data_IF_814374962934
#
_entry.id   IF_814374962934
#
_cell.length_a   1.000
_cell.length_b   1.000
_cell.length_c   1.000
_cell.angle_alpha   90.00
_cell.angle_beta   90.00
_cell.angle_gamma   90.00
#
_symmetry.space_group_name_H-M   'P 1'
#
loop_
_entity.id
_entity.type
_entity.pdbx_description
1 polymer ?
#
# COMPACT_ATOMS: atom_id res chain seq x y z
N UNK A 1 18.84 1.78 28.56
CA UNK A 1 18.83 2.11 27.30
C UNK A 1 17.43 2.64 26.86
N UNK A 2 17.57 3.71 25.81
CA UNK A 2 16.34 4.53 25.19
C UNK A 2 16.10 3.95 24.12
N UNK A 3 14.96 3.42 23.68
CA UNK A 3 14.57 2.15 22.57
C UNK A 3 13.57 2.89 21.87
N UNK A 4 13.85 2.80 20.07
CA UNK A 4 13.07 3.21 19.25
C UNK A 4 11.25 2.32 19.39
N UNK A 5 10.06 2.80 19.14
CA UNK A 5 9.50 1.68 18.90
C UNK A 5 9.99 0.37 18.26
N UNK A 6 10.36 0.65 16.86
CA UNK A 6 10.56 -0.43 16.54
C UNK A 6 11.75 -1.50 17.45
N UNK A 7 12.69 -1.27 18.19
CA UNK A 7 13.59 -1.84 18.62
C UNK A 7 12.74 -2.68 19.91
N UNK A 8 11.74 -1.87 20.65
CA UNK A 8 10.46 -2.56 21.77
C UNK A 8 10.03 -3.50 21.15
N UNK A 9 9.77 -3.94 19.72
CA UNK A 9 8.73 -4.21 19.02
C UNK A 9 9.86 -5.79 18.37
N UNK A 10 10.61 -5.20 17.96
CA UNK A 10 11.82 -6.39 17.26
C UNK A 10 12.05 -7.36 18.68
N UNK A 11 12.57 -6.53 19.60
CA UNK A 11 13.53 -6.97 20.68
C UNK A 11 12.44 -8.11 21.35
N UNK A 12 10.77 -8.03 21.33
CA UNK A 12 10.14 -8.61 22.58
C UNK A 12 9.69 -9.72 21.35
N UNK A 13 10.20 -9.75 20.10
CA UNK A 13 10.12 -10.93 19.11
C UNK A 13 11.36 -11.68 18.84
N UNK A 14 11.96 -11.16 19.54
CA UNK A 14 13.41 -12.22 19.23
C UNK A 14 13.60 -13.31 20.23
N UNK A 15 13.47 -14.59 19.19
CA UNK A 15 13.43 -16.50 19.75
C UNK A 15 14.82 -16.83 20.27
N UNK A 16 15.62 -16.33 19.15
CA UNK A 16 17.42 -16.66 19.65
C UNK A 16 18.59 -15.47 18.84
N UNK A 17 19.57 -15.44 19.53
CA UNK A 17 20.55 -14.68 18.55
C UNK A 17 21.27 -15.83 17.76
N UNK A 18 21.81 -15.29 16.08
CA UNK A 18 22.50 -16.35 16.23
C UNK A 18 24.25 -15.53 15.75
N UNK A 19 25.03 -15.76 16.70
CA UNK A 19 26.11 -15.44 17.16
C UNK A 19 26.76 -14.78 15.46
N UNK A 20 27.31 -13.42 15.52
CA UNK A 20 27.07 -12.83 14.60
C UNK A 20 26.55 -12.84 13.02
N UNK A 21 25.57 -13.59 13.35
CA UNK A 21 24.27 -13.75 12.44
C UNK A 21 22.84 -12.72 12.58
N UNK A 22 21.73 -13.51 11.64
CA UNK A 22 20.56 -12.54 11.81
C UNK A 22 20.08 -13.29 13.17
N UNK A 23 18.67 -12.14 13.61
CA UNK A 23 18.14 -12.45 14.66
C UNK A 23 16.79 -13.59 14.33
N UNK A 24 16.53 -14.30 15.03
CA UNK A 24 15.16 -15.20 14.90
C UNK A 24 13.90 -14.44 15.44
N UNK A 25 13.00 -14.11 14.66
CA UNK A 25 12.28 -13.53 14.98
C UNK A 25 10.70 -14.36 14.87
N UNK A 26 9.99 -14.19 16.13
CA UNK A 26 8.45 -14.78 15.70
C UNK A 26 7.25 -14.23 14.97
N UNK A 27 6.44 -14.51 14.75
CA UNK A 27 5.54 -13.75 13.48
C UNK A 27 4.28 -13.98 13.95
N UNK A 28 3.74 -13.01 14.39
CA UNK A 28 2.63 -12.78 15.13
C UNK A 28 1.19 -12.77 13.68
N UNK A 29 1.22 -12.42 12.93
CA UNK A 29 0.50 -13.03 12.16
C UNK A 29 1.38 -13.05 10.16
N UNK A 30 0.93 -13.94 9.55
CA UNK A 30 1.34 -14.58 8.39
C UNK A 30 -0.14 -14.16 7.25
N UNK A 31 0.00 -13.46 6.45
CA UNK A 31 -0.56 -13.25 5.16
C UNK A 31 -0.08 -14.05 3.93
N UNK A 32 -1.27 -14.81 3.02
CA UNK A 32 -0.70 -15.08 2.51
C UNK A 32 -1.95 -14.89 0.59
N UNK A 33 -1.22 -14.80 -0.04
CA UNK A 33 -1.92 -14.67 -1.48
C UNK A 33 -1.41 -15.66 -2.52
N UNK A 34 -2.31 -15.80 -3.79
CA UNK A 34 -2.19 -16.70 -4.48
C UNK A 34 -0.69 -16.89 -5.44
N UNK A 35 -0.10 -15.11 -5.45
CA UNK A 35 1.34 -15.36 -6.49
C UNK A 35 2.48 -15.74 -5.68
N UNK A 36 2.60 -15.48 -4.59
CA UNK A 36 4.29 -16.08 -3.87
C UNK A 36 4.04 -17.29 -2.99
N UNK A 37 3.02 -18.04 -2.85
CA UNK A 37 2.66 -18.83 -1.96
C UNK A 37 2.34 -20.09 -2.10
N UNK A 38 2.42 -20.63 -3.80
CA UNK A 38 2.58 -21.82 -4.68
C UNK A 38 3.31 -22.71 -4.03
N UNK A 39 5.17 -22.12 -4.13
CA UNK A 39 6.15 -22.99 -3.86
C UNK A 39 6.61 -23.34 -2.46
N UNK A 40 5.77 -22.24 -2.04
CA UNK A 40 6.30 -22.51 0.01
C UNK A 40 5.36 -23.26 0.40
N UNK A 41 4.17 -24.13 -0.30
CA UNK A 41 3.21 -25.02 0.39
C UNK A 41 3.67 -25.98 -0.56
N UNK A 42 4.19 -26.09 -1.39
CA UNK A 42 5.15 -27.47 -2.17
C UNK A 42 6.25 -27.70 -1.44
N UNK A 43 7.32 -26.98 -1.03
CA UNK A 43 8.16 -26.80 -0.25
C UNK A 43 8.01 -27.80 0.97
N UNK A 44 6.62 -27.14 1.53
CA UNK A 44 6.03 -28.47 2.97
C UNK A 44 5.95 -29.58 2.82
N UNK A 45 4.70 -29.79 1.36
CA UNK A 45 4.71 -31.38 1.46
C UNK A 45 5.85 -32.84 0.73
N UNK A 46 6.65 -31.35 -0.29
CA UNK A 46 7.72 -32.40 -0.14
C UNK A 46 9.16 -32.86 0.97
N UNK A 47 8.63 -31.83 2.16
CA UNK A 47 9.87 -32.17 3.21
C UNK A 47 8.76 -32.92 4.25
N UNK A 48 7.32 -33.27 3.92
CA UNK A 48 6.54 -33.88 4.87
C UNK A 48 6.07 -32.90 6.15
N UNK A 49 6.32 -31.41 6.14
CA UNK A 49 5.92 -30.70 6.70
C UNK A 49 4.64 -29.91 6.96
N UNK A 50 4.13 -29.71 7.98
CA UNK A 50 2.77 -29.22 8.66
C UNK A 50 2.96 -27.83 8.92
N UNK A 51 1.61 -26.77 8.75
CA UNK A 51 1.77 -25.36 8.72
C UNK A 51 1.87 -25.48 10.73
N UNK A 52 2.46 -24.82 11.54
CA UNK A 52 3.03 -25.16 12.50
C UNK A 52 1.43 -24.67 13.70
N UNK A 53 1.15 -22.99 12.83
CA UNK A 53 0.27 -22.05 13.30
C UNK A 53 -1.03 -21.76 12.86
N UNK A 54 -1.77 -23.01 12.03
CA UNK A 54 -2.56 -22.23 11.26
C UNK A 54 -3.46 -21.33 11.24
N UNK A 55 -4.19 -21.24 12.83
CA UNK A 55 -4.50 -19.62 13.09
C UNK A 55 -3.71 -19.10 12.90
N UNK A 56 -2.85 -18.41 13.12
CA UNK A 56 -1.73 -17.28 12.36
C UNK A 56 -1.80 -16.73 11.20
N UNK A 57 -2.04 -17.46 10.42
CA UNK A 57 -2.44 -17.67 8.71
C UNK A 57 -3.43 -17.20 7.95
N UNK A 58 -3.25 -16.13 7.32
CA UNK A 58 -4.49 -15.90 6.24
C UNK A 58 -4.40 -15.75 4.85
N UNK A 59 -5.57 -16.07 3.94
CA UNK A 59 -5.20 -16.19 2.70
C UNK A 59 -6.40 -15.71 2.47
N UNK A 60 -5.90 -14.76 1.17
CA UNK A 60 -7.13 -14.25 -0.08
C UNK A 60 -6.51 -14.07 -1.47
N UNK A 61 -7.03 -14.61 -2.21
CA UNK A 61 -6.64 -14.20 -3.52
C UNK A 61 -7.00 -12.41 -3.83
N UNK A 62 -6.13 -12.03 -4.27
CA UNK A 62 -6.24 -10.57 -4.49
C UNK A 62 -5.67 -9.65 -5.85
N UNK A 63 -3.98 -10.54 -6.62
CA UNK A 63 -3.75 -9.93 -7.43
C UNK A 63 -3.98 -10.72 -8.87
N UNK A 64 -4.75 -12.26 -9.10
CA UNK A 64 -5.40 -12.38 -10.22
C UNK A 64 -7.09 -12.45 -10.41
N UNK A 65 -7.30 -12.41 -9.37
CA UNK A 65 -8.79 -12.06 -9.31
C UNK A 65 -9.53 -10.94 -10.13
N UNK A 66 -10.70 -11.04 -11.21
CA UNK A 66 -11.56 -10.33 -12.24
C UNK A 66 -11.56 -9.23 -11.67
N UNK A 67 -11.91 -7.97 -11.82
CA UNK A 67 -12.97 -7.19 -11.10
C UNK A 67 -14.31 -7.08 -11.59
N UNK A 68 -14.62 -7.94 -12.79
CA UNK A 68 -16.16 -7.95 -13.65
C UNK A 68 -16.19 -9.44 -13.04
N UNK A 69 -17.47 -9.71 -13.02
CA UNK A 69 -18.00 -10.70 -13.39
C UNK A 69 -17.06 -12.23 -12.00
N UNK A 70 -17.51 -11.42 -10.84
CA UNK A 70 -16.57 -12.05 -10.11
C UNK A 70 -17.31 -13.70 -10.08
N UNK A 71 -18.52 -14.04 -9.79
CA UNK A 71 -19.59 -15.03 -9.93
C UNK A 71 -19.15 -15.68 -11.07
N UNK A 72 -18.46 -15.93 -12.02
CA UNK A 72 -18.30 -16.49 -13.37
C UNK A 72 -16.46 -17.18 -13.18
N UNK A 73 -16.30 -18.06 -13.82
CA UNK A 73 -15.16 -18.95 -13.54
C UNK A 73 -13.86 -17.76 -14.48
N UNK A 74 -12.89 -17.37 -13.77
CA UNK A 74 -12.12 -16.83 -14.17
C UNK A 74 -11.29 -17.41 -15.57
N UNK A 75 -11.60 -15.99 -16.73
CA UNK A 75 -11.09 -16.93 -17.86
C UNK A 75 -9.88 -16.89 -18.24
N UNK A 76 -8.53 -16.40 -17.65
CA UNK A 76 -7.47 -16.42 -18.06
C UNK A 76 -6.70 -18.24 -17.18
N UNK A 77 -6.49 -18.62 -17.94
CA UNK A 77 -6.10 -20.38 -17.32
C UNK A 77 -5.10 -19.69 -15.98
N UNK A 78 -3.86 -19.02 -16.56
CA UNK A 78 -2.87 -19.02 -15.43
C UNK A 78 -3.25 -18.01 -13.89
N UNK A 79 -4.40 -17.26 -14.50
CA UNK A 79 -4.93 -16.58 -13.27
C UNK A 79 -5.66 -17.49 -12.29
N UNK A 80 -6.37 -18.41 -13.28
CA UNK A 80 -7.33 -19.27 -12.54
C UNK A 80 -6.68 -20.31 -11.58
N UNK A 81 -5.37 -21.30 -12.54
CA UNK A 81 -4.80 -22.02 -11.48
C UNK A 81 -4.17 -21.79 -10.01
N UNK A 82 -3.90 -19.98 -10.02
CA UNK A 82 -2.83 -19.59 -8.93
C UNK A 82 -4.12 -19.33 -7.48
N UNK A 83 -5.46 -19.22 -8.08
CA UNK A 83 -6.41 -19.07 -7.32
C UNK A 83 -7.01 -20.21 -6.57
N UNK A 84 -7.29 -21.04 -7.78
CA UNK A 84 -7.35 -23.17 -7.25
C UNK A 84 -6.29 -22.95 -6.89
N UNK A 85 -5.15 -23.15 -6.95
CA UNK A 85 -3.82 -23.56 -6.22
C UNK A 85 -3.73 -23.11 -4.63
N UNK A 86 -4.06 -21.60 -4.03
CA UNK A 86 -4.25 -21.05 -3.41
C UNK A 86 -5.32 -21.92 -2.36
N UNK A 87 -6.45 -21.96 -2.81
CA UNK A 87 -7.70 -22.20 -2.54
C UNK A 87 -7.36 -24.05 -1.83
N UNK A 88 -6.91 -24.53 -2.74
CA UNK A 88 -6.79 -26.17 -2.11
C UNK A 88 -5.47 -25.95 -1.35
N UNK A 89 -4.44 -25.12 -1.53
CA UNK A 89 -3.35 -25.12 -0.24
C UNK A 89 -4.12 -24.48 1.07
N UNK A 90 -4.91 -23.77 1.15
CA UNK A 90 -5.68 -22.92 2.19
C UNK A 90 -6.19 -24.44 2.68
N UNK A 91 -7.13 -25.05 1.96
CA UNK A 91 -8.01 -26.43 2.66
C UNK A 91 -7.16 -27.41 3.28
N UNK A 92 -6.30 -27.60 2.56
CA UNK A 92 -5.06 -28.88 2.52
C UNK A 92 -4.70 -29.09 3.90
N UNK A 93 -3.64 -27.58 4.18
CA UNK A 93 -3.23 -27.11 5.48
C UNK A 93 -4.29 -26.77 6.59
N UNK A 94 -5.76 -26.51 6.88
CA UNK A 94 -6.69 -25.74 7.56
C UNK A 94 -6.23 -24.75 8.05
N UNK A 95 -6.34 -23.55 6.64
CA UNK A 95 -5.71 -22.50 6.90
C UNK A 95 -7.11 -21.72 6.11
N UNK A 96 -7.28 -20.37 7.31
CA UNK A 96 -8.35 -19.53 6.79
C UNK A 96 -8.24 -19.01 5.47
N UNK A 97 -9.01 -18.86 4.81
CA UNK A 97 -8.98 -18.33 3.62
C UNK A 97 -10.47 -17.46 3.10
N UNK A 98 -10.29 -16.27 2.69
CA UNK A 98 -11.52 -15.17 2.14
C UNK A 98 -11.25 -15.19 0.52
N UNK A 99 -11.36 -16.27 0.32
CA UNK A 99 -11.92 -16.68 -1.34
C UNK A 99 -12.65 -15.63 -1.50
N UNK A 100 -12.80 -15.95 -3.42
CA UNK A 100 -13.83 -15.14 -3.88
C UNK A 100 -15.62 -15.42 -3.57
N UNK A 101 -16.24 -14.76 -3.53
CA UNK A 101 -17.10 -14.89 -3.17
C UNK A 101 -17.64 -14.67 -1.43
N UNK A 102 -16.31 -14.78 -0.64
CA UNK A 102 -16.74 -14.71 0.72
C UNK A 102 -16.93 -12.95 1.31
N UNK A 103 -17.59 -12.75 2.07
CA UNK A 103 -17.55 -11.19 2.66
C UNK A 103 -16.74 -10.94 2.89
N UNK A 104 -15.44 -11.32 3.50
CA UNK A 104 -14.51 -10.51 3.72
C UNK A 104 -13.25 -10.65 2.78
N UNK A 105 -13.50 -11.05 1.64
CA UNK A 105 -12.71 -11.39 0.11
C UNK A 105 -12.21 -9.63 -0.29
N UNK A 106 -11.21 -9.54 -0.56
CA UNK A 106 -10.26 -8.29 -0.98
C UNK A 106 -9.01 -8.29 -1.20
N UNK A 107 -7.91 -7.13 -0.92
CA UNK A 107 -6.91 -6.98 -0.84
C UNK A 107 -6.23 -7.62 0.25
N UNK A 108 -5.12 -8.24 0.46
CA UNK A 108 -4.81 -8.81 1.96
C UNK A 108 -4.59 -7.65 2.81
N UNK A 109 -3.82 -6.68 2.37
CA UNK A 109 -3.23 -5.15 3.06
C UNK A 109 -4.39 -3.91 3.33
N UNK A 110 -5.70 -4.64 2.78
CA UNK A 110 -7.09 -3.62 3.35
C UNK A 110 -7.44 -4.77 4.10
N UNK A 111 -8.16 -6.40 3.80
CA UNK A 111 -8.88 -7.24 4.52
C UNK A 111 -8.23 -7.34 5.92
N UNK A 112 -7.27 -7.04 6.23
CA UNK A 112 -6.31 -7.54 7.87
C UNK A 112 -6.73 -6.32 8.47
N UNK A 113 -6.43 -4.74 8.12
CA UNK A 113 -6.58 -4.02 9.09
C UNK A 113 -8.12 -3.89 9.19
N UNK A 114 -9.02 -3.75 8.42
CA UNK A 114 -10.58 -3.76 8.65
C UNK A 114 -10.99 -5.07 9.46
N UNK A 115 -10.67 -5.98 9.77
CA UNK A 115 -10.91 -7.94 10.23
C UNK A 115 -10.58 -7.01 12.08
N UNK A 116 -9.55 -6.18 12.22
CA UNK A 116 -8.81 -6.23 13.53
C UNK A 116 -7.70 -7.72 13.45
N UNK A 117 -7.25 -7.98 12.64
CA UNK A 117 -6.35 -9.37 12.04
C UNK A 117 -4.34 -8.45 12.11
N UNK A 118 -4.54 -6.96 12.03
CA UNK A 118 -3.24 -6.44 12.34
C UNK A 118 -3.47 -5.33 13.46
N UNK A 119 -2.95 -5.68 14.22
CA UNK A 119 -2.67 -4.90 15.99
C UNK A 119 -1.45 -4.01 15.98
N UNK A 120 -1.71 -3.29 16.65
CA UNK A 120 -0.38 -2.64 17.62
C UNK A 120 0.58 -3.93 18.18
N UNK A 121 2.00 -3.82 18.03
CA UNK A 121 2.71 -4.64 18.30
C UNK A 121 3.35 -5.65 17.95
N UNK A 122 2.74 -6.24 17.04
CA UNK A 122 2.81 -7.17 16.30
C UNK A 122 3.90 -7.21 14.97
N UNK A 123 4.55 -8.25 15.05
CA UNK A 123 5.07 -8.73 13.63
C UNK A 123 4.21 -9.29 12.81
N UNK A 124 4.87 -8.95 11.47
CA UNK A 124 3.41 -9.44 10.40
C UNK A 124 4.49 -9.64 9.22
N UNK A 125 4.01 -10.41 8.77
CA UNK A 125 4.65 -10.66 7.11
C UNK A 125 3.52 -11.42 6.15
N UNK A 126 4.13 -11.71 4.94
CA UNK A 126 3.59 -11.48 3.66
C UNK A 126 4.48 -11.75 2.35
N UNK A 127 4.29 -12.55 1.59
CA UNK A 127 4.73 -12.20 0.06
C UNK A 127 4.67 -11.38 -0.58
N UNK A 128 4.35 -10.01 -0.37
CA UNK A 128 4.15 -9.05 -0.86
C UNK A 128 4.74 -7.68 -0.20
N UNK A 129 5.75 -6.87 -0.85
CA UNK A 129 6.13 -5.76 0.06
C UNK A 129 5.59 -4.86 0.50
N UNK A 130 4.13 -4.52 -0.10
CA UNK A 130 3.29 -3.45 0.81
C UNK A 130 2.95 -4.40 2.06
N UNK A 131 3.20 -5.10 2.56
CA UNK A 131 3.37 -5.86 3.89
C UNK A 131 3.42 -4.34 4.76
N UNK A 132 4.21 -3.30 4.62
CA UNK A 132 4.68 -2.58 5.22
C UNK A 132 3.57 -1.47 5.71
N UNK A 133 2.24 -1.87 5.16
CA UNK A 133 1.10 -0.82 5.30
C UNK A 133 0.99 -1.01 7.14
N UNK A 134 0.98 -2.59 7.11
CA UNK A 134 0.61 -2.96 8.33
C UNK A 134 1.17 -2.27 9.80
N UNK A 135 2.25 -1.76 9.32
CA UNK A 135 3.39 -0.60 10.41
C UNK A 135 2.14 0.54 10.52
N UNK A 136 1.26 1.20 10.17
CA UNK A 136 0.24 2.49 10.32
C UNK A 136 -0.20 1.94 11.53
N UNK A 137 -0.22 0.72 12.54
CA UNK A 137 -0.86 0.19 13.80
C UNK A 137 0.58 0.14 14.38
N UNK A 138 1.56 0.27 14.26
CA UNK A 138 2.99 0.41 15.55
C UNK A 138 2.52 -1.18 15.22
N UNK A 139 2.96 -1.74 14.26
CA UNK A 139 3.64 -2.92 13.70
C UNK A 139 4.88 -3.05 13.29
N UNK A 140 6.07 -4.22 13.11
CA UNK A 140 6.96 -4.39 12.42
C UNK A 140 6.48 -5.45 11.75
N UNK A 141 6.47 -4.67 10.26
CA UNK A 141 6.06 -5.33 9.41
C UNK A 141 6.53 -5.17 8.08
N UNK A 142 6.93 -6.31 7.04
CA UNK A 142 7.52 -5.94 6.09
C UNK A 142 7.17 -7.72 5.27
N UNK A 143 7.56 -7.00 3.98
CA UNK A 143 7.63 -8.06 2.76
C UNK A 143 8.69 -9.67 2.68
N UNK A 144 7.92 -10.65 2.49
CA UNK A 144 8.96 -11.72 2.28
C UNK A 144 9.18 -12.61 1.38
N UNK A 145 10.67 -13.21 0.93
CA UNK A 145 10.21 -14.05 -0.50
C UNK A 145 9.63 -15.33 0.34
N UNK A 146 9.36 -16.32 -1.15
CA UNK A 146 9.19 -16.97 -0.98
C UNK A 146 9.09 -18.32 -0.26
N UNK A 147 11.12 -18.31 -0.47
CA UNK A 147 11.07 -19.53 0.67
C UNK A 147 11.34 -19.01 2.17
N UNK A 148 11.09 -17.87 2.65
CA UNK A 148 10.82 -17.09 3.90
C UNK A 148 9.34 -17.41 4.07
N UNK A 149 8.30 -17.22 2.97
CA UNK A 149 7.36 -17.73 3.29
C UNK A 149 6.84 -19.33 3.93
N UNK A 150 7.60 -20.35 3.36
CA UNK A 150 7.84 -22.01 3.53
C UNK A 150 8.17 -21.75 4.93
N UNK A 151 9.24 -20.75 5.31
CA UNK A 151 10.17 -21.11 7.16
C UNK A 151 8.99 -20.65 7.46
N UNK A 152 8.50 -18.87 7.62
CA UNK A 152 7.50 -19.01 8.36
C UNK A 152 6.19 -20.11 8.69
N UNK A 153 5.30 -20.89 7.80
CA UNK A 153 4.76 -21.38 7.80
C UNK A 153 5.26 -23.23 8.61
N UNK A 154 6.14 -22.86 8.54
CA UNK A 154 6.71 -24.08 8.96
C UNK A 154 7.06 -24.38 10.22
N UNK A 155 7.25 -23.08 11.07
CA UNK A 155 8.17 -22.48 11.95
C UNK A 155 7.60 -21.48 12.94
N UNK A 156 6.83 -20.72 12.46
CA UNK A 156 5.98 -19.38 13.06
C UNK A 156 7.35 -18.40 13.17
N UNK A 157 8.52 -18.62 12.68
CA UNK A 157 9.68 -17.48 12.86
C UNK A 157 10.49 -17.46 11.61
N UNK A 158 11.20 -16.19 11.78
CA UNK A 158 12.10 -16.05 10.26
C UNK A 158 13.58 -15.81 10.71
N UNK A 159 14.57 -15.72 9.79
CA UNK A 159 15.70 -15.06 10.17
C UNK A 159 15.83 -13.70 9.07
N UNK A 160 15.94 -12.98 10.13
CA UNK A 160 16.68 -11.56 9.84
C UNK A 160 17.81 -10.47 10.30
N UNK A 161 18.17 -10.12 9.58
CA UNK A 161 19.10 -9.07 10.42
C UNK A 161 18.35 -8.09 10.97
N UNK A 162 18.79 -6.98 11.69
CA UNK A 162 18.00 -6.34 12.70
C UNK A 162 18.68 -5.38 11.78
N UNK A 163 17.38 -4.06 11.05
CA UNK A 163 17.46 -3.08 10.03
C UNK A 163 17.93 -1.82 10.85
N UNK A 164 19.05 -1.01 10.25
CA UNK A 164 19.04 0.46 10.80
C UNK A 164 17.43 0.87 11.32
N UNK A 165 17.43 2.25 12.11
CA UNK A 165 16.44 2.72 12.37
C UNK A 165 16.46 4.23 11.52
N UNK A 166 15.95 4.52 10.88
CA UNK A 166 15.17 5.86 10.29
C UNK A 166 14.15 6.87 11.17
N UNK A 167 14.04 8.22 11.36
CA UNK A 167 13.00 8.63 11.74
C UNK A 167 12.20 10.05 11.04
N UNK A 168 11.36 10.05 10.10
CA UNK A 168 11.25 10.92 9.06
C UNK A 168 10.06 12.02 10.06
N UNK A 169 9.96 12.96 10.55
CA UNK A 169 9.22 14.30 10.85
C UNK A 169 8.34 14.68 10.00
N UNK A 170 7.36 14.44 9.89
CA UNK A 170 6.61 15.75 9.17
C UNK A 170 5.77 16.61 9.62
N UNK A 171 6.32 17.99 10.09
CA UNK A 171 5.51 18.76 11.15
C UNK A 171 4.72 19.74 9.81
N UNK A 172 3.71 20.46 10.57
CA UNK A 172 3.08 21.66 10.48
C UNK A 172 1.35 21.10 9.76
N UNK A 173 0.95 22.32 8.83
CA UNK A 173 -0.40 22.21 8.28
C UNK A 173 -0.40 21.55 7.22
N UNK A 174 -0.99 21.00 6.96
CA UNK A 174 -1.09 20.27 4.98
C UNK A 174 -2.16 21.92 4.24
N UNK A 175 -1.28 21.93 3.43
CA UNK A 175 -2.72 22.82 2.01
C UNK A 175 -3.70 22.40 1.63
N UNK A 176 -4.38 23.08 1.46
CA UNK A 176 -6.10 22.51 0.98
C UNK A 176 -5.40 21.21 -0.41
N UNK A 177 -6.49 20.75 -0.80
CA UNK A 177 -5.98 19.33 -1.39
C UNK A 177 -4.92 18.62 -1.73
N UNK A 178 -4.31 18.69 -0.50
CA UNK A 178 -3.10 17.72 -0.07
C UNK A 178 -3.98 16.26 0.73
N UNK A 179 -3.32 15.69 0.47
CA UNK A 179 -3.49 14.11 0.81
C UNK A 179 -2.34 13.43 1.04
N UNK A 180 -2.38 12.52 2.31
CA UNK A 180 -1.31 11.06 2.97
C UNK A 180 -0.70 10.97 1.21
N UNK A 181 -1.20 10.38 0.06
CA UNK A 181 -0.63 10.29 -1.40
C UNK A 181 0.32 11.09 -1.73
N UNK A 182 -0.02 12.20 -1.77
CA UNK A 182 1.03 13.16 -1.84
C UNK A 182 2.31 13.55 -0.80
N UNK A 183 1.89 13.15 0.63
CA UNK A 183 2.74 13.58 1.26
C UNK A 183 4.04 12.26 1.52
N UNK A 184 3.51 11.56 0.72
CA UNK A 184 4.64 10.19 0.75
C UNK A 184 5.10 10.30 -1.03
N UNK A 185 4.73 10.55 -2.05
CA UNK A 185 5.34 10.63 -2.98
C UNK A 185 6.44 11.64 -3.10
N UNK A 186 5.68 12.98 -1.80
CA UNK A 186 6.80 14.44 -1.93
C UNK A 186 8.19 13.75 -1.25
N UNK A 187 8.07 12.81 0.10
CA UNK A 187 8.89 12.22 0.73
C UNK A 187 10.02 11.46 -0.33
N UNK A 188 9.36 10.41 -1.05
CA UNK A 188 10.05 9.60 -1.88
C UNK A 188 10.85 10.57 -2.92
N UNK A 189 10.36 11.20 -3.08
CA UNK A 189 10.78 12.64 -4.45
C UNK A 189 12.31 13.69 -3.86
N UNK A 190 12.29 13.48 -2.34
CA UNK A 190 13.15 14.37 -1.95
C UNK A 190 14.34 12.85 -0.93
N UNK A 191 14.05 11.72 -1.01
CA UNK A 191 15.14 10.89 -0.45
C UNK A 191 15.52 9.78 -1.87
N UNK A 192 14.81 10.06 -3.10
CA UNK A 192 14.87 9.05 -4.15
C UNK A 192 14.44 7.35 -3.74
N UNK A 193 14.65 6.94 -4.46
CA UNK A 193 14.02 5.50 -4.34
C UNK A 193 14.67 4.70 -3.64
N UNK A 194 16.33 4.93 -3.17
CA UNK A 194 16.93 3.89 -2.55
C UNK A 194 17.60 4.65 -1.43
N UNK A 195 16.61 6.20 -1.23
CA UNK A 195 17.00 7.01 0.20
C UNK A 195 17.01 6.21 1.33
N UNK A 196 15.90 4.77 1.89
CA UNK A 196 15.58 4.44 3.04
C UNK A 196 16.08 3.30 2.95
N UNK A 197 17.59 2.67 2.02
CA UNK A 197 17.79 1.20 1.57
C UNK A 197 18.20 1.17 3.06
N UNK A 198 17.98 -0.34 3.43
CA UNK A 198 18.60 -0.90 5.19
C UNK A 198 18.12 -0.15 6.50
N UNK A 199 17.18 0.40 6.04
CA UNK A 199 16.60 0.95 7.08
C UNK A 199 14.71 0.67 6.97
N UNK A 200 14.48 0.60 9.29
CA UNK A 200 13.16 0.57 8.80
C UNK A 200 12.46 2.11 9.31
N UNK A 201 11.60 2.41 9.03
CA UNK A 201 11.07 4.17 9.29
C UNK A 201 9.93 3.86 9.98
N UNK A 202 10.48 5.15 11.31
CA UNK A 202 9.59 5.69 11.94
C UNK A 202 8.52 6.83 11.32
N UNK A 203 7.59 7.09 10.95
CA UNK A 203 7.41 8.74 10.61
C UNK A 203 6.75 8.94 12.05
N UNK A 204 6.75 10.26 12.29
CA UNK A 204 6.31 11.36 13.20
C UNK A 204 6.30 12.57 12.45
N UNK A 205 6.16 13.19 13.72
CA UNK A 205 5.26 14.76 13.48
C UNK A 205 4.16 15.20 13.79
N UNK A 206 3.95 16.28 13.83
CA UNK A 206 2.37 16.55 14.40
C UNK A 206 1.23 16.34 12.92
N UNK A 207 2.08 16.64 12.13
CA UNK A 207 1.14 15.91 10.46
C UNK A 207 0.81 14.84 10.39
N UNK A 208 1.72 13.88 10.67
CA UNK A 208 1.57 12.45 10.82
C UNK A 208 0.19 11.96 11.68
N UNK A 209 0.33 12.76 12.98
CA UNK A 209 -0.49 12.03 14.11
C UNK A 209 -1.54 12.58 13.73
N UNK A 210 -1.96 13.63 12.88
CA UNK A 210 -3.28 14.43 12.55
C UNK A 210 -3.69 13.41 11.59
N UNK A 211 -3.17 12.48 11.02
CA UNK A 211 -3.77 11.55 9.12
C UNK A 211 -4.96 10.64 10.22
N UNK A 212 -5.64 10.10 9.53
CA UNK A 212 -6.86 8.98 9.73
C UNK A 212 -5.92 7.55 9.64
N UNK A 213 -6.40 6.81 10.41
CA UNK A 213 -6.10 5.38 9.93
C UNK A 213 -5.78 5.05 8.33
N UNK A 214 -6.34 5.29 8.01
CA UNK A 214 -6.33 4.96 6.50
C UNK A 214 -5.24 5.90 5.52
N UNK A 215 -5.26 7.26 5.92
CA UNK A 215 -4.27 8.23 5.42
C UNK A 215 -2.74 7.74 5.92
N UNK A 216 -2.58 7.21 7.21
CA UNK A 216 -1.23 6.20 7.87
C UNK A 216 -1.10 5.20 7.33
N UNK A 217 -1.72 4.29 6.53
CA UNK A 217 -2.04 3.12 5.98
C UNK A 217 -1.03 3.30 4.40
N UNK A 218 -1.80 4.75 4.02
CA UNK A 218 -1.20 5.13 2.48
C UNK A 218 -0.03 5.10 2.64
N UNK A 219 0.77 6.37 3.55
CA UNK A 219 2.02 6.54 4.31
C UNK A 219 3.28 5.22 4.02
N UNK A 220 2.53 4.17 5.29
CA UNK A 220 3.48 3.16 5.30
C UNK A 220 3.04 2.28 4.56
N UNK A 221 2.21 2.10 3.30
CA UNK A 221 2.79 1.51 2.28
C UNK A 221 3.56 1.80 1.41
N UNK A 222 4.01 3.05 1.04
CA UNK A 222 4.81 3.72 -0.21
C UNK A 222 6.20 3.56 0.57
N UNK A 223 6.41 3.11 1.29
CA UNK A 223 7.69 3.44 2.29
C UNK A 223 8.68 2.58 1.83
N UNK A 224 8.17 1.59 1.36
CA UNK A 224 9.43 0.06 0.27
C UNK A 224 9.30 1.38 -0.84
N UNK A 225 9.13 2.03 -1.53
CA UNK A 225 9.08 2.79 -2.37
C UNK A 225 10.43 3.86 -2.75
N UNK A 226 10.73 3.72 -1.69
CA UNK A 226 11.82 4.46 -0.96
C UNK A 226 13.17 3.73 -0.76
N UNK A 227 13.01 2.40 -0.67
CA UNK A 227 13.97 1.41 -0.62
C UNK A 227 13.92 0.91 1.08
N UNK A 228 12.96 1.29 1.50
CA UNK A 228 12.91 1.11 3.18
C UNK A 228 12.54 -0.78 3.13
N UNK A 229 13.18 -1.26 4.57
CA UNK A 229 12.78 -2.29 4.88
C UNK A 229 10.68 -2.23 5.54
N UNK A 230 10.44 -1.68 5.69
CA UNK A 230 8.69 -1.15 6.07
C UNK A 230 8.94 0.12 7.18
N UNK A 231 7.66 0.74 7.08
CA UNK A 231 7.14 1.76 7.66
C UNK A 231 6.38 1.97 8.67
N UNK A 232 6.57 2.51 10.08
CA UNK A 232 5.64 2.50 11.20
C UNK A 232 5.30 3.89 11.19
N UNK A 233 4.54 4.16 12.27
CA UNK A 233 3.63 4.98 13.12
C UNK A 233 3.45 4.60 14.66
N UNK A 234 3.71 5.43 15.67
CA UNK A 234 3.15 4.93 16.96
C UNK A 234 1.46 5.07 16.94
N UNK A 235 1.13 3.84 17.83
CA UNK A 235 0.11 3.26 17.73
C UNK A 235 -0.83 4.81 18.73
N UNK A 236 -1.74 5.42 19.01
CA UNK A 236 -2.07 6.50 19.41
C UNK A 236 -4.27 6.13 19.75
N UNK A 237 -4.43 6.87 19.79
CA UNK A 237 -5.87 7.34 20.20
C UNK A 237 -7.06 6.79 19.30
N UNK A 238 -6.18 7.66 17.99
CA UNK A 238 -6.64 7.01 16.43
C UNK A 238 -6.71 5.78 15.97
N UNK A 239 -5.96 5.23 16.69
CA UNK A 239 -5.19 3.66 16.00
C UNK A 239 -6.52 2.84 16.77
N UNK A 240 -6.21 2.68 18.62
CA UNK A 240 -7.21 2.24 19.09
C UNK A 240 -8.80 2.22 19.27
N UNK A 241 -9.35 3.93 18.63
CA UNK A 241 -10.33 4.04 18.17
C UNK A 241 -10.70 2.64 16.54
N UNK A 242 -10.14 2.98 15.88
CA UNK A 242 -10.22 1.81 14.53
C UNK A 242 -10.23 0.69 14.96
N UNK A 243 -9.44 0.32 15.89
CA UNK A 243 -8.97 -1.33 16.31
C UNK A 243 -10.54 -1.65 17.17
N UNK A 244 -11.19 -0.85 17.34
CA UNK A 244 -12.20 -1.17 18.89
C UNK A 244 -13.43 -1.82 18.85
N UNK A 245 -13.81 -1.06 17.30
CA UNK A 245 -15.07 -1.78 16.42
C UNK A 245 -14.85 -2.82 16.29
N UNK A 246 -13.29 -3.68 15.55
CA UNK A 246 -12.74 -4.78 14.51
C UNK A 246 -13.45 -5.95 15.52
N UNK A 247 -13.55 -7.04 14.25
CA UNK A 247 -14.02 -8.39 14.73
C UNK A 247 -13.44 -9.26 16.03
N UNK A 248 -11.93 -9.20 15.10
CA UNK A 248 -11.15 -9.93 15.83
C UNK A 248 -10.16 -9.35 16.52
N UNK A 249 -10.38 -7.79 16.86
CA UNK A 249 -9.85 -6.92 18.16
C UNK A 249 -10.13 -7.71 19.30
N UNK A 250 -9.44 -7.72 20.62
CA UNK A 250 -9.41 -7.88 21.59
C UNK A 250 -10.72 -7.32 22.16
N UNK A 251 -11.26 -7.73 23.01
CA UNK A 251 -12.72 -7.30 24.00
C UNK A 251 -12.78 -7.63 25.26
N UNK A 252 -13.42 -6.93 26.15
CA UNK A 252 -13.67 -6.43 27.47
C UNK A 252 -12.38 -6.60 27.93
N UNK A 253 -11.80 -6.91 29.22
CA UNK A 253 -11.04 -7.17 29.85
C UNK A 253 -9.72 -7.25 28.73
N UNK A 254 -9.92 -7.83 28.22
CA UNK A 254 -8.68 -8.40 27.15
C UNK A 254 -7.86 -6.73 26.78
N UNK A 255 -9.53 -6.35 25.83
CA UNK A 255 -9.09 -4.79 25.30
C UNK A 255 -8.56 -3.79 26.24
N UNK A 256 -8.90 -3.99 27.68
CA UNK A 256 -8.29 -2.43 28.35
C UNK A 256 -6.86 -3.26 28.93
N UNK A 257 -6.00 -4.12 28.75
CA UNK A 257 -4.81 -4.80 28.90
C UNK A 257 -3.57 -4.97 27.56
N UNK A 258 -4.99 -4.84 26.71
CA UNK A 258 -3.98 -4.80 24.74
C UNK A 258 -3.73 -2.80 25.00
N UNK A 259 -4.96 -2.18 24.97
CA UNK A 259 -4.65 -1.00 25.37
C UNK A 259 -3.35 -0.32 26.53
N UNK A 260 -3.68 -0.72 27.40
CA UNK A 260 -2.75 -0.42 28.21
C UNK A 260 -1.19 -1.33 27.86
N UNK A 261 -0.96 -1.54 27.33
CA UNK A 261 0.36 -2.26 26.70
C UNK A 261 0.30 -1.56 25.48
N UNK A 262 -0.57 -1.36 24.65
CA UNK A 262 0.02 -0.07 23.16
C UNK A 262 0.29 1.27 23.57
N UNK A 263 -0.56 1.55 24.37
CA UNK A 263 0.06 2.81 25.25
C UNK A 263 1.64 2.90 25.70
N UNK A 264 2.58 1.84 25.31
CA UNK A 264 3.82 1.70 25.76
C UNK A 264 4.05 2.06 24.53
N UNK A 265 3.97 1.50 23.53
CA UNK A 265 4.49 1.25 21.96
C UNK A 265 4.51 2.47 21.62
N UNK A 266 5.44 3.18 21.78
CA UNK A 266 6.19 4.27 21.13
C UNK A 266 8.13 4.40 21.72
N UNK A 267 8.68 5.40 21.02
CA UNK A 267 9.60 5.86 20.84
C UNK A 267 10.20 6.37 22.12
N UNK A 268 10.62 5.95 23.11
CA UNK A 268 11.47 7.44 24.15
C UNK A 268 11.84 8.44 23.70
N UNK A 269 11.66 8.87 24.86
CA UNK A 269 12.39 11.00 24.43
C UNK A 269 13.48 10.66 24.19
N UNK A 270 14.71 9.98 24.44
CA UNK A 270 15.84 10.60 24.22
C UNK A 270 15.95 9.15 23.34
N UNK A 271 15.40 8.52 22.34
CA UNK A 271 15.65 7.17 21.41
C UNK A 271 16.61 7.98 20.37
N UNK A 272 17.68 7.39 19.83
CA UNK A 272 18.21 7.62 19.16
C UNK A 272 18.31 6.77 17.74
N UNK A 273 17.88 7.51 16.81
CA UNK A 273 17.41 7.13 15.56
C UNK A 273 19.38 7.08 14.90
N UNK A 274 19.41 6.02 13.87
CA UNK A 274 20.84 6.11 13.33
C UNK A 274 20.63 6.99 11.87
N UNK A 275 19.34 7.57 11.68
CA UNK A 275 19.06 8.86 10.56
C UNK A 275 17.57 9.92 11.21
N UNK A 276 18.04 11.01 11.35
CA UNK A 276 16.63 11.51 11.26
C UNK A 276 16.35 12.71 10.06
N UNK A 277 15.14 12.82 9.91
CA UNK A 277 14.71 14.08 8.63
C UNK A 277 13.67 14.23 8.52
N UNK A 278 13.63 15.87 8.73
CA UNK A 278 12.35 16.92 8.65
C UNK A 278 11.94 17.28 8.05
N UNK A 279 10.90 17.30 7.15
CA UNK A 279 9.89 17.98 6.37
C UNK A 279 8.41 19.01 6.94
N UNK A 280 8.64 20.12 6.06
CA UNK A 280 7.49 21.25 6.41
C UNK A 280 6.20 20.36 5.41
N UNK A 281 4.65 20.49 6.06
CA UNK A 281 3.85 20.33 5.26
C UNK A 281 3.52 21.42 4.76
N UNK A 282 3.97 22.71 4.80
CA UNK A 282 3.72 23.72 3.97
C UNK A 282 4.09 23.64 2.89
N UNK A 283 5.31 22.99 2.91
CA UNK A 283 6.06 22.75 1.14
C UNK A 283 5.52 21.49 0.53
N UNK A 284 4.74 21.26 0.62
CA UNK A 284 3.87 19.71 0.40
C UNK A 284 2.30 20.58 -0.70
N UNK A 285 2.68 20.19 -1.88
CA UNK A 285 1.33 20.27 -2.77
C UNK A 285 1.15 19.31 -3.14
N UNK A 286 -0.31 19.73 -3.92
CA UNK A 286 -0.86 17.55 -4.62
C UNK A 286 0.62 17.50 -5.65
N UNK A 287 0.77 16.39 -5.66
CA UNK A 287 1.39 15.13 -6.16
C UNK A 287 1.41 14.78 -7.63
N UNK A 288 2.74 14.69 -8.49
CA UNK A 288 2.40 13.38 -9.58
C UNK A 288 3.91 13.34 -9.76
N UNK A 289 3.72 12.14 -11.35
CA UNK A 289 4.63 11.37 -11.12
C UNK A 289 5.25 11.82 -12.63
N UNK A 290 6.33 12.21 -13.23
CA UNK A 290 6.45 12.68 -14.88
C UNK A 290 7.56 11.22 -15.09
N UNK A 291 8.31 10.52 -14.46
CA UNK A 291 9.23 9.47 -15.15
C UNK A 291 8.55 8.15 -14.35
N UNK A 292 9.16 7.10 -14.83
CA UNK A 292 9.13 5.30 -14.39
C UNK A 292 8.83 5.23 -13.37
N UNK A 293 9.50 5.54 -11.85
CA UNK A 293 9.34 5.23 -10.75
C UNK A 293 8.48 6.41 -10.02
N UNK A 294 8.90 6.35 -8.55
CA UNK A 294 8.01 7.18 -7.66
C UNK A 294 8.87 8.29 -6.67
N UNK A 295 10.28 8.14 -7.53
CA UNK A 295 11.25 8.86 -6.72
C UNK A 295 11.07 10.26 -8.40
N UNK A 296 10.93 10.06 -9.25
CA UNK A 296 10.43 11.20 -10.12
C UNK A 296 9.22 11.58 -10.51
N UNK A 297 8.95 12.69 -8.88
CA UNK A 297 7.65 13.25 -8.71
C UNK A 297 7.71 14.80 -8.57
N UNK A 298 6.56 15.34 -8.82
CA UNK A 298 6.77 16.74 -9.08
C UNK A 298 5.90 17.34 -7.99
N UNK A 299 5.54 18.64 -8.00
CA UNK A 299 4.28 19.33 -7.40
C UNK A 299 3.21 19.31 -8.78
N UNK A 300 2.55 19.55 -8.45
CA UNK A 300 1.52 19.71 -9.85
C UNK A 300 1.21 20.78 -10.68
N UNK A 301 1.82 21.70 -10.01
CA UNK A 301 2.02 23.33 -10.76
C UNK A 301 3.60 23.07 -11.02
N UNK A 302 4.11 22.44 -10.59
CA UNK A 302 5.79 22.14 -11.25
C UNK A 302 6.41 22.23 -12.37
N UNK A 303 7.01 22.10 -13.24
CA UNK A 303 7.46 21.93 -14.60
C UNK A 303 8.59 20.76 -14.13
N UNK A 304 8.66 20.10 -15.20
CA UNK A 304 9.87 18.23 -15.14
C UNK A 304 11.11 19.28 -15.06
N UNK A 305 11.61 18.84 -14.41
CA UNK A 305 13.30 19.24 -13.66
C UNK A 305 14.12 19.38 -14.64
N UNK A 306 15.70 19.75 -15.19
CA UNK A 306 16.73 18.96 -15.57
C UNK A 306 17.12 17.72 -14.42
N UNK A 307 17.63 16.66 -15.26
CA UNK A 307 18.34 16.16 -14.04
C UNK A 307 19.55 16.82 -13.08
N UNK A 308 20.16 15.76 -12.60
CA UNK A 308 21.63 16.13 -11.77
C UNK A 308 22.38 16.43 -12.68
N UNK A 309 23.46 17.37 -13.20
CA UNK A 309 24.29 17.26 -14.06
C UNK A 309 25.75 16.70 -13.19
N UNK A 310 25.79 15.76 -12.10
CA UNK A 310 26.85 15.99 -11.46
C UNK A 310 26.21 13.98 -11.73
N UNK A 311 25.42 13.44 -11.74
CA UNK A 311 24.77 12.46 -11.91
C UNK A 311 25.02 11.95 -13.70
N UNK A 312 25.61 10.86 -14.16
CA UNK A 312 25.75 10.85 -15.22
C UNK A 312 24.65 9.49 -15.66
N UNK A 313 25.30 8.57 -14.67
CA UNK A 313 24.44 6.98 -14.36
C UNK A 313 22.74 7.47 -14.12
N UNK A 314 22.90 8.23 -13.15
CA UNK A 314 21.49 8.48 -13.58
C UNK A 314 20.48 9.01 -14.37
N UNK A 315 21.05 10.45 -15.34
CA UNK A 315 20.54 10.69 -16.14
C UNK A 315 20.22 9.95 -17.48
N UNK A 316 21.26 8.75 -17.67
CA UNK A 316 21.14 7.98 -18.71
C UNK A 316 19.53 7.30 -18.35
N UNK A 317 19.54 6.74 -16.48
CA UNK A 317 18.36 6.52 -16.12
C UNK A 317 16.61 7.64 -16.45
N UNK A 318 17.26 8.64 -16.45
CA UNK A 318 16.17 9.68 -16.44
C UNK A 318 15.78 9.60 -17.70
N UNK A 319 16.84 9.99 -18.87
CA UNK A 319 16.03 10.60 -20.13
C UNK A 319 15.99 9.14 -20.87
N UNK A 320 16.06 7.99 -20.73
CA UNK A 320 14.72 6.64 -21.03
C UNK A 320 13.44 6.83 -20.00
N UNK A 321 13.36 7.22 -19.17
CA UNK A 321 12.38 7.20 -18.69
C UNK A 321 11.44 8.52 -19.25
N UNK A 322 12.06 9.83 -19.25
CA UNK A 322 11.14 10.68 -19.88
C UNK A 322 11.19 10.68 -21.45
N UNK A 323 11.71 9.44 -22.56
CA UNK A 323 11.29 8.97 -23.69
C UNK A 323 10.17 7.94 -23.35
N UNK A 324 10.30 7.26 -22.76
CA UNK A 324 9.45 6.01 -22.63
C UNK A 324 7.81 7.04 -22.13
N UNK A 325 7.94 8.06 -21.71
CA UNK A 325 6.76 8.58 -20.62
C UNK A 325 6.33 9.82 -22.22
N UNK A 326 7.00 10.62 -23.09
CA UNK A 326 6.96 10.84 -24.09
C UNK A 326 6.86 12.56 -23.40
N UNK A 327 7.55 12.74 -22.48
CA UNK A 327 7.73 14.10 -21.83
C UNK A 327 9.01 14.76 -21.99
N UNK A 328 8.98 16.14 -22.36
CA UNK A 328 10.42 16.83 -22.07
C UNK A 328 10.35 17.51 -20.63
N UNK A 329 12.14 17.97 -20.62
CA UNK A 329 12.33 18.84 -19.56
C UNK A 329 11.68 19.89 -19.57
N UNK A 330 10.96 21.00 -18.60
CA UNK A 330 10.78 22.17 -18.19
C UNK A 330 9.31 22.18 -18.68
N UNK A 331 8.88 20.72 -18.88
CA UNK A 331 7.19 21.01 -19.64
C UNK A 331 6.83 20.75 -18.27
N UNK A 332 5.25 21.84 -18.24
CA UNK A 332 4.39 21.43 -17.38
C UNK A 332 3.20 20.50 -17.99
N UNK A 333 3.19 19.48 -16.75
CA UNK A 333 2.26 18.39 -17.26
C UNK A 333 0.53 18.79 -16.81
N UNK A 334 0.43 20.24 -15.86
CA UNK A 334 -1.34 20.68 -15.69
C UNK A 334 -1.59 20.66 -17.21
N UNK A 335 -2.91 20.07 -17.42
CA UNK A 335 -3.86 20.01 -18.62
C UNK A 335 -3.17 19.33 -19.44
N UNK A 336 -2.16 18.14 -19.40
CA UNK A 336 -1.95 17.00 -20.60
C UNK A 336 -2.95 16.00 -20.42
N UNK A 337 -3.62 15.73 -21.73
CA UNK A 337 -4.51 14.78 -22.09
C UNK A 337 -4.13 13.25 -21.33
N UNK A 338 -5.25 13.04 -20.41
CA UNK A 338 -5.34 11.32 -19.75
C UNK A 338 -6.27 10.55 -20.50
N UNK A 339 -5.83 9.58 -21.18
CA UNK A 339 -6.91 8.07 -21.34
C UNK A 339 -7.33 7.27 -20.26
N UNK A 340 -6.86 7.23 -19.12
CA UNK A 340 -7.19 6.30 -17.82
C UNK A 340 -7.43 7.07 -16.72
N UNK A 341 -8.22 6.49 -15.78
CA UNK A 341 -8.33 7.06 -14.75
C UNK A 341 -8.67 5.67 -13.44
N UNK A 342 -7.44 5.50 -12.61
CA UNK A 342 -7.34 4.13 -11.90
C UNK A 342 -7.49 5.21 -10.24
N UNK A 343 -8.38 4.22 -9.24
CA UNK A 343 -8.48 4.56 -7.99
C UNK A 343 -8.91 3.28 -7.54
N UNK A 344 -7.90 2.63 -7.16
CA UNK A 344 -7.44 1.49 -5.96
C UNK A 344 -6.29 1.07 -5.40
N UNK A 345 -6.46 -0.23 -5.51
CA UNK A 345 -4.89 -0.65 -4.91
C UNK A 345 -4.86 -0.45 -3.54
N UNK A 346 -4.03 -1.57 -2.66
CA UNK A 346 -3.67 -1.35 -1.54
C UNK A 346 -3.38 0.30 -0.92
N UNK A 347 -3.01 0.90 -1.61
CA UNK A 347 -2.27 2.05 -1.61
C UNK A 347 -3.73 3.14 -1.21
N UNK A 348 -4.65 2.64 -2.21
CA UNK A 348 -6.09 4.32 -1.94
C UNK A 348 -7.26 3.30 -2.73
N UNK A 349 -7.23 2.15 -2.06
CA UNK A 349 -8.91 1.44 -2.38
C UNK A 349 -9.97 1.67 -0.89
N UNK A 350 -9.12 2.31 0.22
CA UNK A 350 -10.10 2.53 1.74
C UNK A 350 -11.78 3.48 1.01
N UNK A 351 -12.66 3.37 2.12
CA UNK A 351 -13.55 4.55 1.48
C UNK A 351 -13.27 5.80 1.96
N UNK A 352 -12.06 6.41 2.36
CA UNK A 352 -11.59 7.56 2.56
C UNK A 352 -11.42 7.97 1.09
N UNK A 353 -10.73 6.87 0.15
CA UNK A 353 -10.68 7.24 -1.11
C UNK A 353 -12.31 7.58 -1.78
N UNK A 354 -12.54 6.73 -1.55
CA UNK A 354 -14.42 6.81 -2.38
C UNK A 354 -14.58 8.14 -2.01
N UNK A 355 -14.54 8.66 -0.95
CA UNK A 355 -15.57 9.69 -0.10
C UNK A 355 -14.72 10.67 -0.45
N UNK A 356 -13.08 10.95 -1.04
CA UNK A 356 -12.14 11.88 -0.93
C UNK A 356 -12.69 12.27 -2.94
N UNK A 357 -12.71 11.05 -3.70
CA UNK A 357 -13.04 10.87 -4.93
C UNK A 357 -14.29 11.63 -5.15
N UNK A 358 -15.39 11.06 -4.47
CA UNK A 358 -17.03 11.77 -4.68
C UNK A 358 -16.84 12.54 -4.53
N UNK A 359 -16.09 13.82 -3.99
CA UNK A 359 -17.02 15.03 -3.42
C UNK A 359 -16.13 15.81 -4.10
N UNK A 360 -15.32 15.11 -4.54
CA UNK A 360 -14.69 16.15 -6.15
C UNK A 360 -15.95 15.81 -7.51
N UNK A 361 -15.93 14.72 -7.90
CA UNK A 361 -17.32 14.23 -8.74
C UNK A 361 -18.52 14.32 -8.88
N UNK A 362 -19.26 14.94 -7.42
CA UNK A 362 -20.72 15.27 -7.29
C UNK A 362 -21.20 16.08 -7.96
N UNK A 363 -22.54 15.85 -8.67
CA UNK A 363 -22.55 16.94 -9.61
C UNK A 363 -21.98 17.17 -10.91
N UNK A 364 -20.82 16.47 -10.93
CA UNK A 364 -20.05 17.10 -12.33
C UNK A 364 -20.14 15.31 -13.38
N UNK A 365 -20.02 15.28 -14.57
CA UNK A 365 -19.58 14.52 -15.07
C UNK A 365 -18.25 13.88 -15.65
N UNK A 366 -18.24 12.54 -16.18
CA UNK A 366 -17.21 12.39 -16.40
C UNK A 366 -16.65 12.32 -17.87
N UNK A 367 -15.55 12.87 -18.06
CA UNK A 367 -14.93 13.17 -19.48
C UNK A 367 -15.21 11.99 -20.59
N UNK A 368 -15.54 12.92 -21.32
CA UNK A 368 -15.85 11.32 -22.18
C UNK A 368 -14.76 10.49 -23.05
N UNK A 369 -13.40 11.65 -22.72
CA UNK A 369 -12.45 10.25 -23.13
C UNK A 369 -11.51 10.14 -22.50
N UNK A 370 -12.24 9.78 -21.01
CA UNK A 370 -11.38 8.74 -19.70
C UNK A 370 -12.18 8.03 -19.84
N UNK A 371 -11.30 6.41 -19.69
CA UNK A 371 -12.02 5.54 -18.84
C UNK A 371 -11.58 5.15 -17.76
N UNK A 372 -12.36 5.15 -16.54
CA UNK A 372 -12.22 4.89 -15.20
C UNK A 372 -12.62 3.31 -14.87
N UNK A 373 -11.77 3.29 -13.69
CA UNK A 373 -11.78 2.02 -13.13
C UNK A 373 -11.37 2.21 -11.71
N UNK A 374 -12.58 2.66 -10.58
CA UNK A 374 -12.96 2.59 -9.63
C UNK A 374 -13.03 0.92 -8.87
N UNK A 375 -11.85 0.70 -8.22
CA UNK A 375 -11.95 -0.34 -7.86
C UNK A 375 -11.66 -0.46 -6.06
N UNK A 376 -12.57 -0.81 -5.61
CA UNK A 376 -12.53 -1.48 -3.92
C UNK A 376 -11.85 -2.18 -3.51
N UNK A 377 -10.94 -1.62 -2.42
CA UNK A 377 -10.07 -2.84 -1.98
C UNK A 377 -10.54 -3.75 -1.03
N UNK A 378 -11.69 -4.00 -1.14
CA UNK A 378 -12.21 -5.08 -0.15
C UNK A 378 -14.23 -5.18 -0.15
N UNK A 379 -14.77 -6.55 -0.17
CA UNK A 379 -15.82 -6.66 -0.27
C UNK A 379 -16.75 -5.75 1.01
N UNK A 380 -15.55 -5.43 1.89
CA UNK A 380 -16.72 -4.51 3.41
C UNK A 380 -16.26 -3.33 2.35
N UNK A 381 -15.54 -2.80 1.71
CA UNK A 381 -15.30 -1.03 1.30
C UNK A 381 -16.27 -1.39 0.00
N UNK A 382 -16.76 -2.39 -0.28
CA UNK A 382 -17.57 -1.73 -1.65
C UNK A 382 -19.48 -1.94 -1.03
N UNK A 383 -19.01 -2.79 0.32
CA UNK A 383 -20.66 -2.37 1.11
C UNK A 383 -20.54 -1.06 1.44
N UNK A 384 -19.80 -0.48 2.16
CA UNK A 384 -19.55 0.85 3.04
C UNK A 384 -19.47 2.16 2.16
N UNK A 385 -19.27 1.86 0.32
CA UNK A 385 -19.66 2.50 -0.62
C UNK A 385 -21.03 2.30 -0.77
N UNK A 386 -21.56 1.18 -1.02
CA UNK A 386 -23.37 1.25 -0.96
C UNK A 386 -23.84 1.90 -0.10
N UNK A 387 -23.32 1.47 1.18
CA UNK A 387 -24.18 1.82 2.43
C UNK A 387 -24.12 3.58 2.69
N UNK A 388 -23.54 4.44 2.10
CA UNK A 388 -23.21 5.87 2.24
C UNK A 388 -23.42 6.55 0.78
N UNK A 389 -24.13 5.81 -0.01
CA UNK A 389 -24.83 6.12 -1.38
C UNK A 389 -23.73 6.96 -2.11
N UNK A 390 -22.47 6.77 -1.68
CA UNK A 390 -21.20 7.04 -3.12
C UNK A 390 -21.39 6.16 -4.34
N UNK A 391 -21.89 5.11 -4.42
CA UNK A 391 -22.21 4.50 -5.40
C UNK A 391 -22.89 5.08 -6.44
N UNK A 392 -24.33 5.57 -6.00
CA UNK A 392 -24.79 7.04 -6.91
C UNK A 392 -24.37 7.99 -7.23
N UNK A 393 -23.52 8.58 -6.38
CA UNK A 393 -23.08 9.56 -6.59
C UNK A 393 -21.93 9.61 -7.58
N UNK A 394 -21.25 8.56 -8.06
CA UNK A 394 -20.66 7.85 -9.04
C UNK A 394 -21.13 7.57 -10.22
N UNK A 395 -22.51 6.63 -9.69
CA UNK A 395 -23.65 6.41 -10.99
C UNK A 395 -23.82 7.61 -12.05
N UNK A 396 -24.20 8.44 -10.71
CA UNK A 396 -24.97 9.91 -11.58
C UNK A 396 -23.76 10.51 -12.30
N UNK A 397 -21.94 10.65 -12.22
CA UNK A 397 -21.63 11.50 -12.84
C UNK A 397 -20.76 10.40 -13.47
N UNK A 398 -21.24 9.05 -14.20
CA UNK A 398 -21.14 8.30 -15.28
C UNK A 398 -20.07 7.63 -14.71
N UNK A 399 -19.41 7.12 -13.51
CA UNK A 399 -18.51 5.91 -13.12
C UNK A 399 -19.28 4.88 -13.62
N UNK A 400 -18.27 3.71 -13.19
CA UNK A 400 -19.00 2.80 -13.33
C UNK A 400 -17.90 2.35 -11.87
N UNK A 401 -18.28 1.38 -10.76
CA UNK A 401 -18.09 0.66 -9.87
C UNK A 401 -17.53 -0.84 -10.09
N UNK A 402 -16.30 -0.84 -9.64
CA UNK A 402 -16.00 -2.64 -10.05
C UNK A 402 -16.06 -3.28 -8.92
N UNK A 403 -16.25 -4.64 -8.35
CA UNK A 403 -15.74 -5.69 -7.73
C UNK A 403 -14.27 -5.18 -7.56
N UNK A 404 -14.40 -6.04 -5.75
CA UNK A 404 -12.97 -5.77 -5.66
C UNK A 404 -11.59 -6.55 -5.89
N UNK A 405 -10.62 -6.18 -5.80
CA UNK A 405 -8.97 -6.90 -5.85
C UNK A 405 -8.25 -5.61 -6.58
N UNK A 406 -6.95 -6.17 -6.38
CA UNK A 406 -6.05 -5.46 -7.28
C UNK A 406 -6.14 -4.53 -8.52
N UNK A 407 -7.31 -5.00 -9.04
CA UNK A 407 -6.94 -4.48 -10.78
C UNK A 407 -5.42 -4.37 -11.72
N UNK A 408 -5.83 -3.11 -12.26
CA UNK A 408 -4.68 -2.64 -13.09
C UNK A 408 -3.55 -2.29 -12.18
N UNK A 409 -3.21 -2.27 -10.66
CA UNK A 409 -2.29 -1.69 -10.33
C UNK A 409 -1.26 -3.15 -10.08
N UNK A 410 -1.05 -4.19 -10.97
CA UNK A 410 -0.30 -5.37 -11.39
C UNK A 410 -0.58 -5.59 -12.85
N UNK A 411 -2.07 -5.41 -13.17
CA UNK A 411 -2.23 -5.70 -14.51
C UNK A 411 -1.86 -7.28 -15.03
N UNK A 412 -2.08 -8.06 -13.53
CA UNK A 412 -2.37 -9.19 -13.63
C UNK A 412 -3.21 -10.28 -14.17
N UNK A 413 -4.89 -9.69 -13.91
CA UNK A 413 -5.99 -9.68 -14.72
C UNK A 413 -6.09 -9.22 -15.73
N UNK A 414 -7.83 -9.49 -16.09
CA UNK A 414 -7.97 -8.79 -17.62
C UNK A 414 -8.39 -7.11 -17.90
N UNK A 415 -7.46 -6.24 -16.67
CA UNK A 415 -7.75 -4.77 -16.60
C UNK A 415 -6.40 -4.59 -16.56
N UNK A 416 -6.27 -4.12 -17.99
CA UNK A 416 -4.49 -3.73 -18.71
C UNK A 416 -5.04 -2.34 -19.30
N UNK A 417 -4.20 -1.39 -19.03
CA UNK A 417 -4.21 -0.12 -19.75
C UNK A 417 -3.66 -0.43 -21.12
N UNK A 418 -3.94 -0.03 -22.25
CA UNK A 418 -3.56 -0.45 -23.71
C UNK A 418 -2.13 0.28 -24.00
N UNK A 419 -1.22 -0.50 -24.52
CA UNK A 419 -0.35 0.48 -25.04
C UNK A 419 -0.59 1.61 -25.84
N UNK A 420 0.59 2.59 -25.46
CA UNK A 420 0.25 4.21 -26.04
C UNK A 420 -0.50 4.89 -25.14
N UNK A 421 -1.37 4.16 -24.30
CA UNK A 421 -2.39 5.17 -23.84
C UNK A 421 -1.15 5.21 -22.25
N UNK A 422 -2.45 6.47 -21.89
CA UNK A 422 -1.52 6.96 -20.27
C UNK A 422 -2.84 6.74 -19.37
N UNK A 423 -2.42 6.91 -17.87
CA UNK A 423 -3.09 6.66 -17.24
C UNK A 423 -2.71 7.76 -15.93
N UNK A 424 -3.84 8.29 -15.24
CA UNK A 424 -3.48 8.53 -13.29
C UNK A 424 -4.04 7.57 -12.52
N UNK A 425 -2.66 7.75 -11.88
CA UNK A 425 -3.42 6.02 -10.71
C UNK A 425 -2.79 6.76 -9.52
N UNK A 426 -3.77 6.07 -8.78
CA UNK A 426 -3.37 5.58 -7.44
C UNK A 426 -2.94 4.54 -6.91
N UNK A 427 -2.74 4.04 -7.58
CA UNK A 427 -1.55 2.83 -7.45
C UNK A 427 -0.53 3.22 -6.78
N UNK A 428 1.22 2.04 -6.47
CA UNK A 428 2.01 2.32 -5.52
C UNK A 428 3.07 2.98 -6.76
N UNK A 429 3.19 1.74 -7.83
CA UNK A 429 4.08 1.94 -9.13
C UNK A 429 3.81 2.08 -10.29
N UNK A 430 4.74 3.11 -11.05
CA UNK A 430 4.72 3.24 -12.12
C UNK A 430 5.40 3.13 -13.33
N UNK A 431 6.58 1.53 -12.95
CA UNK A 431 7.32 1.47 -14.13
C UNK A 431 7.10 0.82 -14.94
N UNK A 432 7.97 0.90 -15.96
CA UNK A 432 7.29 0.52 -17.87
C UNK A 432 6.45 -0.77 -17.89
N UNK A 433 5.20 -0.27 -18.59
CA UNK A 433 3.98 -1.16 -18.62
C UNK A 433 3.57 -1.84 -17.32
N UNK A 434 3.68 -1.06 -16.20
CA UNK A 434 2.84 -1.84 -14.83
C UNK A 434 1.90 -1.73 -14.51
N UNK A 435 0.81 -1.31 -15.80
CA UNK A 435 -0.40 -1.00 -15.60
C UNK A 435 -1.16 -1.77 -16.71
N UNK A 436 0.21 -2.54 -17.96
CA UNK A 436 -0.21 -3.00 -18.61
C UNK A 436 0.95 -2.89 -20.36
N UNK A 437 1.33 -3.67 -21.01
CA UNK A 437 2.32 -3.61 -21.79
C UNK A 437 2.58 -2.50 -22.66
N UNK A 438 3.38 -1.67 -22.34
CA UNK A 438 3.76 -0.41 -23.27
C UNK A 438 2.48 0.65 -22.45
N UNK A 439 2.27 0.60 -21.71
CA UNK A 439 0.88 1.49 -21.01
C UNK A 439 1.92 2.44 -20.51
N UNK A 440 1.59 3.91 -19.82
CA UNK A 440 1.92 4.58 -19.22
C UNK A 440 1.43 5.26 -18.21
N UNK A 441 2.01 5.65 -17.27
CA UNK A 441 1.32 5.27 -15.46
C UNK A 441 1.78 6.72 -15.03
N UNK A 442 0.54 7.39 -14.71
CA UNK A 442 1.33 8.91 -13.54
C UNK A 442 0.76 8.51 -12.09
N UNK A 443 1.70 8.49 -11.15
CA UNK A 443 1.03 8.23 -10.05
C UNK A 443 0.49 9.57 -9.42
N UNK A 444 -0.47 9.79 -8.67
CA UNK A 444 -1.36 10.50 -7.79
C UNK A 444 -2.13 10.38 -6.73
N UNK A 445 -2.92 11.47 -5.81
CA UNK A 445 -3.53 11.37 -5.06
C UNK A 445 -4.99 11.40 -5.50
N UNK A 446 -6.25 10.82 -5.16
CA UNK A 446 -7.40 10.32 -5.52
C UNK A 446 -8.03 11.73 -5.78
N UNK A 447 -7.81 13.04 -4.71
CA UNK A 447 -8.27 14.25 -5.58
C UNK A 447 -7.71 14.76 -7.08
N UNK A 448 -6.42 14.19 -7.26
CA UNK A 448 -5.67 14.57 -8.54
C UNK A 448 -6.23 13.20 -9.33
N UNK A 449 -6.86 12.56 -9.09
CA UNK A 449 -7.09 11.48 -9.99
C UNK A 449 -9.12 11.83 -10.47
N UNK A 450 -9.77 12.18 -9.66
CA UNK A 450 -10.84 12.57 -9.43
C UNK A 450 -11.21 14.09 -10.36
N UNK A 451 -10.37 14.89 -10.12
CA UNK A 451 -10.46 16.16 -11.02
C UNK A 451 -10.07 15.64 -12.42
N UNK A 452 -9.10 15.55 -12.53
CA UNK A 452 -8.76 14.36 -14.24
C UNK A 452 -9.76 13.81 -14.75
N UNK A 453 -10.83 12.90 -13.97
CA UNK A 453 -11.33 11.99 -14.45
C UNK A 453 -12.74 12.79 -14.83
N UNK A 454 -13.13 14.61 -14.13
CA UNK A 454 -14.24 15.04 -15.30
C UNK A 454 -13.53 16.55 -16.15
N UNK A 455 -12.20 16.23 -16.33
CA UNK A 455 -12.03 17.48 -17.33
C UNK A 455 -11.26 16.85 -18.40
N UNK A 456 -10.66 15.57 -17.89
CA UNK A 456 -10.38 14.93 -19.79
C UNK A 456 -8.98 15.21 -19.33
N UNK A 457 -8.29 15.83 -18.64
CA UNK A 457 -6.70 15.86 -18.62
C UNK A 457 -6.40 16.19 -17.28
N UNK A 458 -4.74 16.08 -17.10
CA UNK A 458 -4.23 16.30 -15.87
C UNK A 458 -4.55 17.66 -15.06
N UNK A 459 -5.17 17.65 -14.54
CA UNK A 459 -5.69 18.87 -13.63
C UNK A 459 -5.93 18.86 -11.94
N UNK A 460 -5.31 20.22 -11.46
CA UNK A 460 -4.82 20.39 -10.14
C UNK A 460 -6.58 20.62 -9.52
N UNK A 461 -6.29 19.95 -8.54
CA UNK A 461 -7.95 19.95 -7.56
C UNK A 461 -7.80 20.44 -6.95
N UNK A 462 -7.21 21.71 -6.87
CA UNK A 462 -7.55 23.26 -6.23
C UNK A 462 -8.49 23.98 -6.84
N UNK A 463 -8.61 23.87 -7.99
CA UNK A 463 -8.85 24.45 -9.31
C UNK A 463 -10.53 24.33 -10.00
N UNK A 464 -11.04 23.03 -9.20
CA UNK A 464 -12.45 22.40 -9.42
C UNK A 464 -13.21 23.03 -8.53
#
# INVERSE_FOLDING_TARGET
MANTLFDKIWDAHVVSLIEGGPSQIYIDRHYCHEVTSPQAFDGLRNRGLKVLRPEKTICSPDHNIPTLNQDKPIVDPVSRNQVETLTKNATDFGLTLYGLGHKKNGIIHVIGPENGLTLPGYTIVCGDSHTSTHGAFGAVAFGIGTSEVEMVLASQCILQPKPKTMRINVNGKLRVGVTAKDIALYIIAKMTTGGATGYFVEYAGDTIRNLSMEERMTVCNLSIEMGARGGMIAPDETTFEYCKVREFAPKGEDWEKAVAYWKTLKSDEDAVFDKEINFDAADIEPRITFGTNPGMGIGISESIPAPDPEDEAGKISYDKSLEYMGFEVGQSLEGYPIDYVFLGSCTNGRIEDFRAFASIVKGKKKADNITAWLVPGSCMVADQIKAEGIDMILADSGFELRQPGCSACLAMNEDKVPAGKIAVSTSNRNFEGRQGPGSRTILAGPLVAAATAITGVLTDPRKI
#
